data_IF_340492658694
#
_entry.id   IF_340492658694
#
_cell.length_a   1.000
_cell.length_b   1.000
_cell.length_c   1.000
_cell.angle_alpha   90.00
_cell.angle_beta   90.00
_cell.angle_gamma   90.00
#
_symmetry.space_group_name_H-M   'P 1'
#
loop_
_entity.id
_entity.type
_entity.pdbx_description
1 polymer ?
#
# COMPACT_ATOMS: atom_id res chain seq x y z
N UNK A 1 1.44 19.02 -3.48
CA UNK A 1 1.70 18.04 -3.49
C UNK A 1 3.37 18.18 -3.77
N UNK A 2 3.91 18.74 -5.36
CA UNK A 2 4.98 18.06 -5.50
C UNK A 2 5.79 19.39 -4.93
N UNK A 3 5.03 20.97 -4.02
CA UNK A 3 5.90 21.11 -3.72
C UNK A 3 5.71 21.06 -2.16
N UNK A 4 5.71 20.27 -1.59
CA UNK A 4 5.81 19.45 -0.11
C UNK A 4 6.93 18.71 0.23
N UNK A 5 7.69 19.29 0.43
CA UNK A 5 9.26 18.42 0.82
C UNK A 5 9.46 17.87 1.75
N UNK A 6 8.25 17.80 2.39
CA UNK A 6 8.30 16.25 3.66
C UNK A 6 7.34 15.11 2.74
N UNK A 7 6.45 15.45 2.25
CA UNK A 7 5.48 14.07 1.41
C UNK A 7 6.95 13.59 0.82
N UNK A 8 7.12 14.53 -0.15
CA UNK A 8 8.40 14.15 -0.88
C UNK A 8 9.47 13.23 -0.22
N UNK A 9 10.09 13.86 0.75
CA UNK A 9 11.17 12.97 1.47
C UNK A 9 10.02 11.97 1.99
N UNK A 10 9.30 11.43 1.86
CA UNK A 10 8.96 10.12 2.56
C UNK A 10 8.35 9.31 1.54
N UNK A 11 7.96 9.69 0.59
CA UNK A 11 8.07 9.17 -1.05
C UNK A 11 9.37 8.50 -1.10
N UNK A 12 10.06 8.91 -1.49
CA UNK A 12 11.71 8.44 -1.19
C UNK A 12 11.90 7.44 -0.51
N UNK A 13 11.47 7.81 0.81
CA UNK A 13 11.78 6.90 2.28
C UNK A 13 11.40 5.27 1.86
N UNK A 14 10.08 5.92 1.82
CA UNK A 14 8.71 4.21 1.33
C UNK A 14 9.61 3.73 -0.13
N UNK A 15 9.63 4.13 -0.84
CA UNK A 15 10.64 3.47 -2.58
C UNK A 15 11.94 2.75 -1.59
N UNK A 16 12.67 3.63 -1.32
CA UNK A 16 14.18 3.14 -0.28
C UNK A 16 13.89 1.33 0.27
N UNK A 17 12.58 1.74 0.95
CA UNK A 17 11.96 0.17 1.60
C UNK A 17 11.41 -0.59 1.30
N UNK A 18 10.69 -0.54 -0.15
CA UNK A 18 10.63 -1.60 -1.46
C UNK A 18 11.44 -1.72 -1.56
N UNK A 19 12.19 -0.93 -2.26
CA UNK A 19 13.64 -1.43 -3.02
C UNK A 19 14.42 -2.36 -1.82
N UNK A 20 14.84 -2.55 -0.97
CA UNK A 20 15.63 -3.15 0.28
C UNK A 20 14.72 -4.17 0.88
N UNK A 21 12.90 -4.53 0.89
CA UNK A 21 12.79 -5.45 0.87
C UNK A 21 12.63 -6.30 -0.27
N UNK A 22 12.02 -6.45 -1.61
CA UNK A 22 12.45 -6.93 -2.49
C UNK A 22 13.84 -7.31 -3.25
N UNK A 23 14.62 -6.86 -2.76
CA UNK A 23 16.20 -7.11 -3.00
C UNK A 23 16.52 -8.58 -1.96
N UNK A 24 15.87 -8.29 -0.98
CA UNK A 24 15.62 -9.55 0.32
C UNK A 24 14.90 -11.10 -0.19
N UNK A 25 14.01 -10.51 -1.27
CA UNK A 25 12.81 -11.47 -2.16
C UNK A 25 11.94 -11.53 -1.52
N UNK A 26 11.73 -10.50 -0.29
CA UNK A 26 10.04 -10.17 0.19
C UNK A 26 9.24 -9.49 -0.65
N UNK A 27 8.32 -9.05 -0.89
CA UNK A 27 7.08 -8.70 -1.31
C UNK A 27 6.50 -7.64 -0.65
N UNK A 28 5.83 -7.17 -1.60
CA UNK A 28 4.83 -5.67 -1.76
C UNK A 28 3.27 -6.40 -1.66
N UNK A 29 2.14 -6.35 -0.25
CA UNK A 29 1.43 -6.27 -0.61
C UNK A 29 0.47 -4.67 -0.35
N UNK A 30 -0.47 -4.76 -1.26
CA UNK A 30 -1.73 -3.38 -1.33
C UNK A 30 -3.08 -3.75 -1.03
N UNK A 31 -3.57 -3.12 0.20
CA UNK A 31 -4.84 -3.03 0.18
C UNK A 31 -5.95 -1.82 0.05
N UNK A 32 -7.28 -1.79 -0.19
CA UNK A 32 -7.87 -0.31 -0.12
C UNK A 32 -9.26 -0.78 -0.41
N UNK A 33 -9.70 0.10 -0.72
CA UNK A 33 -11.17 0.08 -0.86
C UNK A 33 -11.86 0.85 -1.91
N UNK A 34 -13.39 0.49 -2.97
CA UNK A 34 -13.12 1.19 -3.37
C UNK A 34 -12.24 1.90 -4.63
N UNK A 35 -12.51 2.88 -5.07
CA UNK A 35 -11.40 3.83 -5.61
C UNK A 35 -10.02 3.09 -5.60
N UNK A 36 -9.36 2.95 -3.97
CA UNK A 36 -8.39 3.02 -3.62
C UNK A 36 -8.10 1.31 -3.51
N UNK A 37 -9.46 0.23 -3.89
CA UNK A 37 -8.94 -1.02 -4.16
C UNK A 37 -8.09 -1.17 -5.56
N UNK A 38 -8.93 -0.19 -6.42
CA UNK A 38 -8.37 -0.29 -8.05
C UNK A 38 -6.67 0.29 -8.01
N UNK A 39 -6.28 1.54 -7.01
CA UNK A 39 -5.29 1.87 -7.05
C UNK A 39 -4.13 0.43 -6.12
N UNK A 40 -4.40 0.09 -5.07
CA UNK A 40 -4.09 -1.20 -5.14
C UNK A 40 -3.84 -2.29 -6.35
N UNK A 41 -4.54 -2.71 -6.94
CA UNK A 41 -4.22 -3.69 -8.27
C UNK A 41 -3.86 -3.10 -9.20
N UNK A 42 -3.93 -1.63 -9.35
CA UNK A 42 -2.61 -1.08 -10.39
C UNK A 42 -1.73 -0.76 -9.83
N UNK A 43 -1.22 -0.56 -8.95
CA UNK A 43 0.07 -0.32 -8.36
C UNK A 43 0.92 -2.30 -8.30
N UNK A 44 0.06 -2.84 -8.00
CA UNK A 44 0.71 -4.26 -7.42
C UNK A 44 0.65 -4.80 -9.47
N UNK A 45 -0.11 -4.28 -10.05
CA UNK A 45 0.46 -4.72 -11.68
C UNK A 45 1.41 -3.84 -12.39
N UNK A 46 1.68 -2.81 -11.95
CA UNK A 46 3.05 -1.95 -12.32
C UNK A 46 3.98 -2.86 -12.07
N UNK A 47 4.21 -3.18 -10.88
CA UNK A 47 5.33 -3.80 -10.00
C UNK A 47 5.68 -5.41 -10.86
N UNK A 48 4.60 -6.07 -10.49
CA UNK A 48 4.01 -7.31 -11.30
C UNK A 48 4.73 -7.83 -13.08
N UNK A 49 4.20 -6.74 -13.67
CA UNK A 49 4.53 -6.98 -15.16
C UNK A 49 5.67 -6.04 -15.36
N UNK A 50 5.42 -4.50 -15.90
CA UNK A 50 6.18 -3.34 -15.82
C UNK A 50 5.55 -1.80 -15.78
N UNK A 51 6.58 -0.61 -15.29
CA UNK A 51 6.09 0.26 -15.21
C UNK A 51 6.49 1.46 -16.51
N UNK A 52 7.70 1.86 -16.53
CA UNK A 52 8.24 2.40 -17.53
C UNK A 52 9.03 1.49 -18.70
N UNK A 53 10.05 0.79 -18.51
CA UNK A 53 10.71 -0.45 -19.43
C UNK A 53 10.45 -1.44 -19.36
N UNK A 54 10.85 -2.75 -20.04
CA UNK A 54 10.88 -3.95 -19.70
C UNK A 54 12.00 -4.07 -18.95
N UNK A 55 11.53 -4.66 -17.39
CA UNK A 55 12.13 -5.71 -16.42
C UNK A 55 11.77 -6.90 -16.16
N UNK A 56 12.79 -7.72 -15.17
CA UNK A 56 11.92 -8.70 -14.72
C UNK A 56 10.95 -8.38 -13.96
N UNK A 57 9.64 -9.55 -13.35
CA UNK A 57 8.93 -9.22 -13.07
C UNK A 57 9.07 -9.07 -10.95
N UNK A 58 8.59 -7.67 -10.27
CA UNK A 58 8.12 -8.12 -9.17
C UNK A 58 7.23 -8.21 -8.59
N UNK A 59 7.53 -9.61 -7.32
CA UNK A 59 6.48 -9.72 -6.29
C UNK A 59 6.05 -8.61 -5.16
N UNK A 60 4.56 -8.61 -6.34
CA UNK A 60 3.54 -7.90 -5.27
C UNK A 60 1.73 -8.16 -5.69
N UNK A 61 1.79 -7.84 -4.60
CA UNK A 61 0.13 -8.36 -4.83
C UNK A 61 -0.88 -7.33 -4.61
N UNK A 62 -2.10 -7.60 -4.81
CA UNK A 62 -3.29 -6.59 -4.24
C UNK A 62 -4.35 -7.27 -3.69
N UNK A 63 -4.78 -7.22 -2.50
CA UNK A 63 -5.42 -8.19 -1.68
C UNK A 63 -7.28 -7.59 -1.70
N UNK A 64 -7.01 -7.41 -3.13
CA UNK A 64 -8.70 -6.63 -3.27
C UNK A 64 -9.52 -7.36 -4.72
N UNK A 65 -8.69 -8.53 -4.64
CA UNK A 65 -8.92 -9.35 -6.26
C UNK A 65 -9.77 -10.59 -5.92
N UNK A 66 -9.15 -11.22 -5.53
CA UNK A 66 -9.65 -12.83 -5.27
C UNK A 66 -10.99 -12.63 -4.39
N UNK A 67 -12.13 -11.98 -5.44
CA UNK A 67 -13.54 -11.98 -4.61
C UNK A 67 -13.76 -13.91 -3.95
N UNK A 68 -13.56 -14.54 -4.54
CA UNK A 68 -13.62 -16.00 -3.02
C UNK A 68 -13.28 -15.51 -1.90
N UNK A 69 -12.06 -15.23 -1.89
CA UNK A 69 -10.95 -14.85 -0.64
C UNK A 69 -12.31 -13.62 -0.01
N UNK A 70 -12.25 -12.22 -0.87
CA UNK A 70 -12.98 -11.44 -0.19
C UNK A 70 -14.18 -12.05 0.88
N UNK A 71 -15.39 -12.24 -0.33
CA UNK A 71 -16.64 -12.63 0.22
C UNK A 71 -16.83 -13.84 1.35
N UNK A 72 -15.73 -14.65 1.57
CA UNK A 72 -15.75 -16.08 2.38
C UNK A 72 -14.96 -15.02 3.61
N UNK A 73 -13.76 -14.25 4.00
CA UNK A 73 -13.67 -13.49 4.91
C UNK A 73 -15.10 -12.65 5.29
N UNK A 74 -15.34 -11.75 4.53
CA UNK A 74 -16.40 -10.87 4.64
C UNK A 74 -18.01 -11.65 5.55
N UNK A 75 -18.07 -12.67 5.17
CA UNK A 75 -19.20 -13.74 5.37
C UNK A 75 -18.62 -14.53 6.78
N UNK A 76 -17.65 -14.72 6.85
CA UNK A 76 -17.47 -15.59 8.32
C UNK A 76 -16.51 -14.77 9.46
N UNK A 77 -16.18 -13.79 9.22
CA UNK A 77 -15.33 -13.09 9.86
C UNK A 77 -15.67 -11.46 10.17
N UNK A 78 -16.41 -11.32 9.15
CA UNK A 78 -16.93 -9.87 9.40
C UNK A 78 -16.12 -9.05 8.13
N UNK A 79 -16.51 -7.96 7.66
CA UNK A 79 -15.50 -7.24 6.48
C UNK A 79 -14.36 -6.12 7.34
N UNK A 80 -14.57 -5.84 8.61
CA UNK A 80 -13.50 -5.31 9.11
C UNK A 80 -12.33 -6.13 9.54
N UNK A 81 -12.44 -7.66 9.30
CA UNK A 81 -11.29 -8.34 8.81
C UNK A 81 -10.59 -9.13 7.38
N UNK A 82 -11.32 -8.25 6.67
CA UNK A 82 -11.04 -8.18 4.95
C UNK A 82 -9.20 -9.06 5.00
N UNK A 83 -9.05 -7.26 4.84
CA UNK A 83 -7.35 -7.46 4.76
C UNK A 83 -6.42 -8.12 5.68
N UNK A 84 -6.81 -7.71 6.89
CA UNK A 84 -6.15 -8.35 8.06
C UNK A 84 -6.13 -10.11 8.39
N UNK A 85 -6.78 -11.05 7.80
CA UNK A 85 -6.98 -12.13 7.36
C UNK A 85 -6.16 -12.11 6.81
N UNK A 86 -6.25 -12.15 5.73
CA UNK A 86 -5.43 -11.72 4.24
C UNK A 86 -3.80 -11.92 4.71
N UNK A 87 -3.25 -10.74 5.57
CA UNK A 87 -2.33 -10.30 5.57
C UNK A 87 -1.98 -11.55 7.22
N UNK A 88 -2.56 -11.64 8.07
CA UNK A 88 -2.49 -13.40 8.55
C UNK A 88 -1.99 -14.61 7.71
N UNK A 89 -2.07 -14.82 6.84
CA UNK A 89 -2.32 -15.93 5.77
C UNK A 89 -0.63 -15.68 4.80
N UNK A 90 -0.59 -14.43 4.53
CA UNK A 90 0.19 -14.15 2.88
C UNK A 90 1.53 -13.85 3.32
N UNK A 91 1.59 -12.83 4.82
CA UNK A 91 2.28 -11.52 5.02
C UNK A 91 3.55 -12.29 5.89
N UNK A 92 4.81 -12.06 5.49
CA UNK A 92 5.71 -12.44 6.22
C UNK A 92 6.86 -11.31 6.88
N UNK A 93 7.56 -11.49 8.08
CA UNK A 93 8.71 -10.90 8.73
C UNK A 93 9.14 -9.66 7.40
N UNK A 94 9.22 -8.97 7.09
CA UNK A 94 10.36 -7.71 6.07
C UNK A 94 9.22 -7.74 4.73
N UNK A 95 8.21 -7.65 4.56
CA UNK A 95 7.34 -7.94 3.49
C UNK A 95 7.07 -6.00 4.10
N UNK A 96 6.89 -5.93 2.97
CA UNK A 96 5.64 -4.49 2.51
C UNK A 96 4.18 -4.50 2.65
N UNK A 97 3.51 -3.67 3.09
CA UNK A 97 1.92 -3.31 3.42
C UNK A 97 1.79 -1.91 2.79
N UNK A 98 1.31 -1.84 2.18
CA UNK A 98 0.44 -0.48 2.07
C UNK A 98 -1.23 -0.40 1.70
N UNK A 99 -1.70 0.25 3.37
CA UNK A 99 -2.90 0.00 3.65
C UNK A 99 -3.16 1.71 2.93
N UNK A 100 -4.32 2.02 1.81
CA UNK A 100 -4.72 2.89 1.20
C UNK A 100 -6.42 3.66 1.60
N UNK A 101 -6.57 4.41 2.60
CA UNK A 101 -7.76 4.89 2.62
C UNK A 101 -7.56 6.27 2.99
N UNK A 102 -8.48 6.64 2.08
CA UNK A 102 -8.53 8.34 1.91
C UNK A 102 -9.21 8.96 3.76
N UNK A 103 -10.05 8.32 3.99
CA UNK A 103 -10.20 8.73 5.22
C UNK A 103 -9.61 8.49 6.21
N UNK A 104 -8.65 7.42 6.14
CA UNK A 104 -7.65 7.09 7.14
C UNK A 104 -8.46 6.36 8.16
N UNK A 105 -9.83 6.33 7.90
CA UNK A 105 -10.36 5.86 9.36
C UNK A 105 -11.51 4.45 8.94
N UNK A 106 -11.05 3.54 7.45
CA UNK A 106 -11.43 2.45 7.34
C UNK A 106 -11.24 1.06 7.86
N UNK A 107 -12.32 0.46 9.25
CA UNK A 107 -11.91 -0.77 10.11
C UNK A 107 -11.23 -1.67 9.36
N UNK A 108 -11.20 -2.22 8.14
CA UNK A 108 -10.59 -3.02 7.55
C UNK A 108 -8.73 -3.12 6.95
N UNK A 109 -8.80 -1.74 6.83
CA UNK A 109 -7.56 -1.01 6.76
C UNK A 109 -6.28 -0.94 7.74
N UNK A 110 -7.49 -0.46 8.99
CA UNK A 110 -6.98 0.12 9.68
C UNK A 110 -6.00 -1.63 10.84
N UNK A 111 -6.98 -2.50 10.61
CA UNK A 111 -6.65 -3.70 11.34
C UNK A 111 -6.00 -4.65 10.59
N UNK A 112 -5.59 -4.30 9.28
CA UNK A 112 -4.67 -4.91 8.47
C UNK A 112 -3.38 -4.46 8.38
N UNK A 113 -2.92 -3.14 8.64
CA UNK A 113 -2.09 -2.21 9.37
C UNK A 113 -1.40 -2.91 10.09
N UNK A 114 -2.54 -2.68 11.55
CA UNK A 114 -1.69 -3.92 12.73
C UNK A 114 -1.52 -5.31 12.73
N UNK A 115 -1.54 -5.52 11.87
CA UNK A 115 -1.86 -7.20 11.50
C UNK A 115 -0.39 -7.11 10.98
N UNK A 116 0.02 -6.50 10.22
CA UNK A 116 1.26 -6.54 9.30
C UNK A 116 2.25 -5.92 10.06
N UNK A 117 1.77 -4.97 11.22
CA UNK A 117 3.23 -4.70 12.17
C UNK A 117 2.91 -5.53 13.12
N UNK A 118 2.46 -6.13 13.97
CA UNK A 118 2.60 -7.43 14.80
C UNK A 118 3.58 -8.72 13.66
N UNK A 119 3.20 -8.70 12.69
CA UNK A 119 3.58 -9.99 12.04
C UNK A 119 5.48 -9.52 11.24
N UNK A 120 5.82 -8.43 11.33
CA UNK A 120 7.05 -7.90 10.99
C UNK A 120 6.92 -7.35 9.98
N UNK A 121 5.83 -6.88 9.21
CA UNK A 121 6.27 -6.29 8.14
C UNK A 121 6.29 -5.08 8.42
N UNK A 122 7.60 -3.65 7.18
CA UNK A 122 7.02 -2.33 7.24
C UNK A 122 5.83 -1.78 6.29
N UNK A 123 5.08 -0.89 7.55
CA UNK A 123 3.80 -0.49 7.09
C UNK A 123 3.76 0.95 6.70
N UNK A 124 3.00 0.82 5.54
CA UNK A 124 2.48 2.65 4.70
C UNK A 124 1.55 2.50 5.12
N UNK A 125 0.86 4.13 5.44
CA UNK A 125 -0.22 4.71 4.96
C UNK A 125 -0.70 5.61 3.86
N UNK A 126 -1.15 5.14 3.36
CA UNK A 126 -1.84 6.23 2.03
C UNK A 126 -3.20 6.50 2.45
N UNK A 127 -2.96 8.51 2.52
CA UNK A 127 -4.25 8.98 2.97
C UNK A 127 -4.70 10.33 3.05
N UNK A 128 -5.70 10.89 3.23
CA UNK A 128 -5.65 12.21 3.24
C UNK A 128 -5.31 13.32 4.20
N UNK A 129 -6.18 14.27 4.25
CA UNK A 129 -5.79 15.31 5.61
C UNK A 129 -6.19 13.94 6.70
N UNK A 130 -7.29 13.98 7.20
CA UNK A 130 -7.35 12.68 8.40
C UNK A 130 -6.68 11.86 8.39
N UNK A 131 -5.64 11.50 9.06
CA UNK A 131 -4.73 10.06 8.85
C UNK A 131 -4.52 9.34 10.10
N UNK A 132 -4.89 10.05 11.53
CA UNK A 132 -3.77 10.07 12.56
C UNK A 132 -3.81 8.62 13.42
N UNK A 133 -5.07 7.63 13.44
CA UNK A 133 -5.26 6.66 13.65
C UNK A 133 -4.32 6.10 12.55
N UNK A 134 -4.34 6.35 11.34
CA UNK A 134 -3.31 5.13 10.42
C UNK A 134 -2.16 5.63 10.76
N UNK A 135 -1.69 7.00 11.15
CA UNK A 135 -0.15 7.12 11.27
C UNK A 135 0.43 6.70 12.44
N UNK A 136 -0.66 6.16 13.79
CA UNK A 136 -0.30 5.99 14.82
C UNK A 136 -0.01 4.38 14.60
N UNK A 137 -0.53 3.70 13.16
CA UNK A 137 -0.19 1.92 13.03
C UNK A 137 0.75 1.82 11.42
N UNK A 138 1.19 2.69 11.01
CA UNK A 138 1.92 3.05 9.89
C UNK A 138 3.70 3.11 10.31
N UNK A 139 4.70 2.85 9.96
CA UNK A 139 6.07 3.28 9.78
C UNK A 139 6.17 4.58 9.16
N UNK A 140 5.37 4.53 8.00
CA UNK A 140 5.54 5.53 6.99
C UNK A 140 4.15 5.94 6.67
N UNK A 141 4.13 7.62 6.55
CA UNK A 141 2.59 7.57 6.43
C UNK A 141 2.55 9.00 4.96
N UNK A 142 1.83 8.54 3.46
CA UNK A 142 1.67 9.70 2.68
C UNK A 142 0.38 10.20 2.95
N UNK A 143 0.38 11.09 3.10
CA UNK A 143 -0.52 12.32 3.48
C UNK A 143 -0.84 13.15 2.21
N UNK A 144 -1.86 13.11 1.58
CA UNK A 144 -1.77 13.96 0.40
C UNK A 144 -3.04 15.46 1.08
N UNK A 145 -2.02 16.36 0.97
CA UNK A 145 -2.81 17.38 1.70
C UNK A 145 -4.26 17.82 0.73
N UNK A 146 -5.00 17.33 1.54
CA UNK A 146 -6.71 17.40 0.43
C UNK A 146 -7.88 16.67 1.28
N UNK A 147 -8.56 17.21 2.17
CA UNK A 147 -10.07 16.22 2.53
C UNK A 147 -11.05 16.16 1.98
N UNK A 148 -10.40 15.92 0.17
CA UNK A 148 -11.47 15.75 -0.85
C UNK A 148 -11.25 14.26 -1.14
N UNK A 149 -11.77 13.15 -0.61
CA UNK A 149 -11.29 12.14 -1.64
C UNK A 149 -11.21 11.78 -2.93
N UNK A 150 -12.32 12.50 -3.88
CA UNK A 150 -11.50 12.12 -5.40
C UNK A 150 -9.83 12.97 -5.29
N UNK A 151 -9.99 13.86 -4.73
CA UNK A 151 -8.40 14.42 -5.08
C UNK A 151 -7.69 13.64 -4.30
N UNK A 152 -7.72 13.27 -3.15
CA UNK A 152 -6.73 12.33 -2.13
C UNK A 152 -6.57 11.01 -3.38
N UNK A 153 -7.43 10.22 -3.88
CA UNK A 153 -7.08 9.77 -5.02
C UNK A 153 -6.68 10.12 -5.99
N UNK A 154 -6.18 11.05 -6.57
CA UNK A 154 -5.78 11.60 -7.93
C UNK A 154 -3.98 11.54 -6.87
N UNK A 155 -3.90 12.00 -5.94
CA UNK A 155 -2.74 12.50 -5.24
C UNK A 155 -2.64 10.79 -4.83
N UNK A 156 -2.77 9.77 -4.60
CA UNK A 156 -2.45 8.31 -3.99
C UNK A 156 -2.22 7.84 -5.34
N UNK A 157 -2.72 7.79 -7.00
CA UNK A 157 -2.20 7.00 -7.51
C UNK A 157 -0.77 7.76 -8.54
N UNK A 158 -0.55 9.14 -8.28
CA UNK A 158 0.29 9.48 -8.62
C UNK A 158 1.62 9.65 -7.76
N UNK A 159 1.39 9.83 -6.47
CA UNK A 159 2.66 8.77 -6.09
C UNK A 159 3.34 8.01 -5.28
N UNK A 160 1.96 6.29 -5.84
CA UNK A 160 2.73 5.15 -6.38
C UNK A 160 3.15 4.55 -7.45
N UNK A 161 2.66 5.76 -8.34
CA UNK A 161 3.79 6.02 -9.43
C UNK A 161 5.36 6.75 -9.44
N UNK A 162 5.06 7.69 -8.72
CA UNK A 162 6.85 7.91 -8.19
C UNK A 162 7.46 7.06 -7.31
N UNK A 163 6.80 6.14 -6.58
CA UNK A 163 7.49 4.74 -6.02
C UNK A 163 7.66 3.54 -7.06
N UNK A 164 6.41 3.01 -7.78
CA UNK A 164 7.31 2.63 -9.17
C UNK A 164 8.10 2.48 -9.51
N UNK A 165 8.44 4.65 -9.91
CA UNK A 165 9.47 4.68 -11.17
C UNK A 165 10.65 4.61 -10.13
N UNK A 166 11.00 4.91 -8.91
CA UNK A 166 11.91 5.17 -8.15
C UNK A 166 12.26 3.65 -7.65
N UNK A 167 11.54 2.42 -7.90
CA UNK A 167 11.81 0.96 -7.30
C UNK A 167 12.38 1.36 -8.85
N UNK A 168 11.69 0.63 -9.69
CA UNK A 168 12.38 0.28 -11.03
C UNK A 168 13.36 0.99 -12.00
N UNK A 169 13.89 2.45 -11.77
CA UNK A 169 15.37 3.05 -11.53
C UNK A 169 16.35 2.46 -10.61
N UNK A 170 15.96 2.04 -8.99
CA UNK A 170 17.02 1.34 -8.84
C UNK A 170 17.46 0.16 -8.98
N UNK A 171 16.75 -0.83 -8.82
CA UNK A 171 16.49 -1.86 -9.28
C UNK A 171 17.17 -2.28 -10.42
N UNK A 172 16.54 -2.03 -11.77
CA UNK A 172 17.03 -2.41 -12.95
C UNK A 172 17.62 -1.10 -13.60
N UNK A 173 18.81 -0.26 -13.57
CA UNK A 173 19.18 1.10 -14.23
C UNK A 173 19.76 0.28 -15.49
#
# INVERSE_FOLDING_TARGET
MASDDALVGQIARVAAACVAALGKGCKVLFAGNGGSAADAQHLAAELVSRFAYDRPGLPAFALTTDTSVLTAIGNDYGYERLFARQIDAVGGAGDVFFGISTSGRSPNVLNALDAAHAKGLVTVGMTGHAGDQMAQRSDYLLRVPSNSTPRIQEGHIAIGHAICQIIEAQMFP
#
